data_IF_897890410857
#
_entry.id   IF_897890410857
#
_cell.length_a   1.000
_cell.length_b   1.000
_cell.length_c   1.000
_cell.angle_alpha   90.00
_cell.angle_beta   90.00
_cell.angle_gamma   90.00
#
_symmetry.space_group_name_H-M   'P 1'
#
loop_
_entity.id
_entity.type
_entity.pdbx_description
1 polymer ?
#
# COMPACT_ATOMS: atom_id res chain seq x y z
N UNK A 1 28.13 -21.06 70.27
CA UNK A 1 29.12 -21.60 70.06
C UNK A 1 28.36 -21.43 68.40
N UNK A 2 28.90 -20.61 67.53
CA UNK A 2 28.11 -20.57 66.54
C UNK A 2 28.84 -20.84 65.06
N UNK A 3 29.14 -21.92 64.49
CA UNK A 3 30.10 -21.52 62.98
C UNK A 3 29.45 -20.82 62.18
N UNK A 4 30.48 -19.80 61.18
CA UNK A 4 30.38 -18.95 60.32
C UNK A 4 30.45 -20.47 58.69
N UNK A 5 30.37 -20.13 57.91
CA UNK A 5 30.29 -21.24 56.94
C UNK A 5 31.16 -19.56 55.94
N UNK A 6 32.25 -19.69 55.52
CA UNK A 6 33.06 -18.85 54.42
C UNK A 6 32.38 -19.78 52.76
N UNK A 7 31.94 -19.19 52.00
CA UNK A 7 31.73 -19.19 50.31
C UNK A 7 33.20 -18.70 50.04
N UNK A 8 33.53 -19.16 49.26
CA UNK A 8 34.50 -18.40 47.98
C UNK A 8 33.95 -18.58 46.54
N UNK A 9 33.89 -17.26 45.98
CA UNK A 9 33.60 -17.58 44.84
C UNK A 9 34.73 -17.47 43.64
N UNK A 10 34.64 -18.94 43.06
CA UNK A 10 35.78 -18.48 41.95
C UNK A 10 34.73 -18.58 40.50
N UNK A 11 35.84 -17.32 40.08
CA UNK A 11 35.49 -16.73 38.80
C UNK A 11 35.59 -17.92 37.44
N UNK A 12 34.71 -18.24 36.65
CA UNK A 12 34.33 -19.20 35.84
C UNK A 12 34.38 -17.40 34.32
N UNK A 13 35.37 -18.06 33.37
CA UNK A 13 35.52 -17.24 32.13
C UNK A 13 34.59 -17.82 31.48
N UNK A 14 33.87 -17.11 30.81
CA UNK A 14 33.52 -17.47 29.56
C UNK A 14 34.33 -17.30 28.09
N UNK A 15 34.67 -18.10 27.38
CA UNK A 15 35.47 -17.56 26.19
C UNK A 15 35.35 -18.67 25.11
N UNK A 16 34.04 -19.50 25.14
CA UNK A 16 33.60 -20.17 23.93
C UNK A 16 32.37 -19.96 23.38
N UNK A 17 32.10 -18.46 22.57
CA UNK A 17 31.57 -19.15 21.64
C UNK A 17 31.00 -17.34 20.76
N UNK A 18 32.47 -17.10 19.58
CA UNK A 18 32.22 -16.66 18.73
C UNK A 18 32.92 -16.72 17.27
N UNK A 19 33.31 -18.07 17.53
CA UNK A 19 33.71 -18.12 16.27
C UNK A 19 32.80 -18.51 15.19
N UNK A 20 31.95 -19.97 15.28
CA UNK A 20 31.24 -20.23 14.29
C UNK A 20 29.78 -19.08 13.64
N UNK A 21 29.75 -18.44 14.20
CA UNK A 21 28.91 -17.61 13.93
C UNK A 21 29.33 -16.67 12.36
N UNK A 22 30.59 -16.48 12.27
CA UNK A 22 31.17 -15.22 11.28
C UNK A 22 31.14 -16.54 9.88
N UNK A 23 31.58 -17.80 10.05
CA UNK A 23 31.36 -18.31 8.72
C UNK A 23 30.77 -18.79 7.96
N UNK A 24 29.13 -18.37 8.42
CA UNK A 24 27.99 -18.41 7.24
C UNK A 24 27.80 -17.37 6.81
N UNK A 25 28.12 -15.94 7.20
CA UNK A 25 27.84 -14.61 7.23
C UNK A 25 29.20 -14.38 5.68
N UNK A 26 29.95 -15.12 5.44
CA UNK A 26 31.12 -14.70 4.32
C UNK A 26 30.52 -15.34 2.81
N UNK A 27 29.90 -16.74 3.01
CA UNK A 27 28.98 -17.88 2.07
C UNK A 27 28.10 -16.85 1.56
N UNK A 28 26.99 -16.36 2.13
CA UNK A 28 25.84 -15.41 1.56
C UNK A 28 26.39 -13.87 0.77
N UNK A 29 27.43 -13.67 0.94
CA UNK A 29 27.90 -12.31 0.64
C UNK A 29 28.59 -13.00 -0.90
N UNK A 30 29.04 -14.08 -1.02
CA UNK A 30 30.10 -14.38 -1.98
C UNK A 30 28.41 -15.42 -2.88
N UNK A 31 27.93 -15.56 -2.30
CA UNK A 31 26.66 -16.19 -3.21
C UNK A 31 26.01 -15.05 -4.16
N UNK A 32 25.59 -13.84 -3.24
CA UNK A 32 24.98 -12.92 -4.01
C UNK A 32 25.73 -11.73 -5.51
N UNK A 33 27.28 -12.06 -4.85
CA UNK A 33 27.63 -11.13 -5.54
C UNK A 33 28.37 -12.18 -7.34
N UNK A 34 27.79 -13.81 -6.91
CA UNK A 34 28.00 -14.76 -7.85
C UNK A 34 26.65 -14.10 -8.99
N UNK A 35 25.58 -14.07 -8.33
CA UNK A 35 24.46 -14.10 -9.23
C UNK A 35 24.39 -12.88 -9.32
N UNK A 36 24.99 -11.49 -9.40
CA UNK A 36 25.29 -10.00 -9.92
C UNK A 36 26.12 -10.25 -11.03
N UNK A 37 27.38 -11.07 -10.74
CA UNK A 37 28.33 -10.98 -12.21
C UNK A 37 27.74 -12.17 -13.38
N UNK A 38 26.86 -13.20 -12.69
CA UNK A 38 26.36 -13.64 -13.92
C UNK A 38 25.41 -12.61 -14.49
N UNK A 39 24.29 -12.14 -14.61
CA UNK A 39 23.48 -11.52 -15.11
C UNK A 39 24.07 -9.90 -15.66
N UNK A 40 25.39 -9.89 -15.69
CA UNK A 40 26.29 -8.83 -16.16
C UNK A 40 26.69 -9.68 -17.54
N UNK A 41 26.90 -11.19 -17.63
CA UNK A 41 27.82 -11.27 -18.76
C UNK A 41 26.88 -12.03 -20.13
N UNK A 42 25.64 -12.09 -19.90
CA UNK A 42 24.75 -12.39 -20.89
C UNK A 42 23.78 -10.91 -21.16
N UNK A 43 24.65 -9.69 -21.31
CA UNK A 43 24.36 -8.90 -22.07
C UNK A 43 24.81 -8.53 -23.69
N UNK A 44 23.80 -9.09 -24.43
CA UNK A 44 23.66 -9.05 -26.17
C UNK A 44 23.18 -7.28 -26.04
N UNK A 45 24.28 -6.63 -26.52
CA UNK A 45 24.07 -5.20 -26.77
C UNK A 45 23.28 -5.17 -28.24
N UNK A 46 21.95 -5.45 -27.82
CA UNK A 46 20.42 -4.36 -28.41
C UNK A 46 20.31 -3.12 -28.46
N UNK A 47 20.87 -2.47 -28.86
CA UNK A 47 20.64 -0.80 -28.98
C UNK A 47 19.20 -0.62 -28.45
N UNK A 48 18.37 -1.04 -28.04
CA UNK A 48 17.24 -0.30 -27.48
C UNK A 48 17.59 0.96 -27.03
N UNK A 49 16.99 1.94 -28.01
CA UNK A 49 16.52 3.15 -27.84
C UNK A 49 16.00 3.48 -27.09
N UNK A 50 15.77 4.79 -26.55
CA UNK A 50 14.81 5.40 -25.72
C UNK A 50 13.21 4.42 -25.51
N UNK A 51 12.73 3.58 -24.46
CA UNK A 51 11.30 3.55 -24.48
C UNK A 51 10.38 4.59 -24.19
N UNK A 52 9.42 4.33 -25.73
CA UNK A 52 9.07 6.16 -25.65
C UNK A 52 7.73 5.68 -23.99
N UNK A 53 7.25 6.97 -24.22
CA UNK A 53 6.21 7.20 -23.32
C UNK A 53 4.85 5.91 -23.25
N UNK A 54 4.61 5.30 -21.93
CA UNK A 54 3.62 4.72 -21.90
C UNK A 54 2.33 5.19 -23.25
N UNK A 55 2.09 4.38 -24.35
CA UNK A 55 0.97 4.36 -25.17
C UNK A 55 -0.55 4.56 -24.57
N UNK A 56 -0.97 5.60 -25.25
CA UNK A 56 -2.19 5.56 -24.19
C UNK A 56 -3.37 4.96 -23.96
N UNK A 57 -3.62 4.43 -22.92
CA UNK A 57 -5.08 3.06 -22.84
C UNK A 57 -5.83 3.00 -24.07
N UNK A 58 -5.50 2.02 -24.60
CA UNK A 58 -6.51 1.34 -26.10
C UNK A 58 -7.89 2.20 -25.51
N UNK A 59 -8.56 2.90 -26.63
CA UNK A 59 -10.15 3.27 -26.72
C UNK A 59 -10.52 2.05 -26.68
N UNK A 60 -10.97 2.11 -25.33
CA UNK A 60 -12.89 1.26 -25.26
C UNK A 60 -13.44 0.99 -26.64
N UNK A 61 -13.84 -0.92 -26.33
CA UNK A 61 -14.35 -1.54 -27.74
C UNK A 61 -15.85 -1.13 -27.89
N UNK A 62 -16.63 -1.45 -28.87
CA UNK A 62 -17.75 -1.16 -29.05
C UNK A 62 -18.82 -2.34 -28.12
N UNK A 63 -19.78 -1.39 -27.58
CA UNK A 63 -20.54 -1.80 -26.42
C UNK A 63 -21.22 -3.60 -27.00
N UNK A 64 -20.80 -4.35 -26.61
CA UNK A 64 -21.21 -5.31 -26.82
C UNK A 64 -22.79 -5.87 -27.04
N UNK A 65 -23.29 -7.18 -27.29
CA UNK A 65 -24.71 -6.80 -27.22
C UNK A 65 -25.38 -7.16 -26.18
N UNK A 66 -26.43 -6.65 -25.62
CA UNK A 66 -26.99 -7.22 -24.26
C UNK A 66 -27.52 -7.98 -23.20
N UNK A 67 -25.98 -9.00 -23.05
CA UNK A 67 -26.26 -9.91 -22.34
C UNK A 67 -26.89 -9.35 -20.98
N UNK A 68 -27.31 -10.33 -20.44
CA UNK A 68 -28.32 -9.83 -18.85
C UNK A 68 -26.75 -9.54 -17.99
N UNK A 69 -26.54 -8.21 -17.59
CA UNK A 69 -25.52 -8.78 -16.47
C UNK A 69 -26.34 -8.64 -15.17
N UNK A 70 -25.16 -10.19 -14.97
CA UNK A 70 -25.61 -10.63 -13.29
C UNK A 70 -25.61 -9.38 -12.12
N UNK A 71 -26.36 -9.48 -11.48
CA UNK A 71 -25.87 -8.18 -10.27
C UNK A 71 -24.63 -8.98 -9.51
N UNK A 72 -23.83 -8.22 -8.48
CA UNK A 72 -23.43 -8.59 -7.90
C UNK A 72 -23.53 -9.29 -6.61
N UNK A 73 -23.02 -10.32 -6.24
CA UNK A 73 -23.54 -11.31 -5.30
C UNK A 73 -23.16 -10.07 -4.15
N UNK A 74 -23.58 -10.34 -3.11
CA UNK A 74 -23.45 -10.15 -1.48
C UNK A 74 -22.41 -10.55 -0.99
N UNK A 75 -21.70 -9.35 -0.63
CA UNK A 75 -19.92 -9.82 -0.31
C UNK A 75 -19.90 -8.70 0.97
N UNK A 76 -18.50 -9.46 1.66
CA UNK A 76 -18.51 -9.05 2.95
C UNK A 76 -17.06 -8.43 3.08
N UNK A 77 -17.12 -7.12 3.21
CA UNK A 77 -15.28 -6.33 3.04
C UNK A 77 -14.86 -6.00 4.51
N UNK A 78 -14.24 -5.38 4.73
CA UNK A 78 -13.58 -4.69 6.31
C UNK A 78 -12.77 -3.55 5.85
N UNK A 79 -12.57 -2.48 6.28
CA UNK A 79 -11.94 -0.88 5.42
C UNK A 79 -11.31 -0.41 6.85
N UNK A 80 -9.61 -0.16 6.69
CA UNK A 80 -9.18 0.45 7.36
C UNK A 80 -8.58 1.33 6.32
N UNK A 81 -8.40 2.75 7.14
CA UNK A 81 -7.56 4.15 7.07
C UNK A 81 -6.42 4.12 7.90
N UNK A 82 -5.16 4.73 7.47
CA UNK A 82 -4.25 5.41 7.93
C UNK A 82 -4.24 6.81 7.72
N UNK A 83 -3.50 7.47 8.85
CA UNK A 83 -2.95 8.72 8.42
C UNK A 83 -1.23 9.01 8.66
N UNK A 84 -0.16 9.93 8.74
CA UNK A 84 0.87 9.89 8.96
C UNK A 84 0.99 9.83 10.59
N UNK A 85 -0.13 10.51 11.30
CA UNK A 85 0.20 10.41 12.84
C UNK A 85 0.27 9.05 13.12
N UNK A 86 1.83 9.15 13.82
CA UNK A 86 2.18 8.37 15.20
C UNK A 86 2.05 6.37 14.23
N UNK A 87 1.39 6.33 12.88
CA UNK A 87 1.33 5.23 12.69
C UNK A 87 -0.05 4.98 13.22
N UNK A 88 -1.09 5.63 13.71
CA UNK A 88 -3.00 5.17 14.22
C UNK A 88 -3.52 4.87 13.32
N UNK A 89 -3.95 3.79 13.26
CA UNK A 89 -4.86 3.11 12.39
C UNK A 89 -6.73 3.20 12.88
N UNK A 90 -7.40 3.53 11.90
CA UNK A 90 -8.67 3.44 12.55
C UNK A 90 -9.56 2.20 11.54
N UNK A 91 -10.68 1.16 11.56
CA UNK A 91 -11.40 0.44 10.72
C UNK A 91 -12.35 -0.09 11.42
N UNK A 92 -13.07 -0.43 10.31
CA UNK A 92 -14.76 -0.53 10.51
C UNK A 92 -14.93 -2.19 10.94
N UNK A 93 -15.41 -2.08 11.56
CA UNK A 93 -16.35 -3.86 11.37
C UNK A 93 -16.67 -4.23 10.22
N UNK A 94 -17.42 -5.81 9.45
CA UNK A 94 -17.98 -5.88 8.77
C UNK A 94 -18.41 -4.95 7.89
N UNK A 95 -18.46 -4.97 6.22
CA UNK A 95 -19.23 -4.23 5.71
C UNK A 95 -19.81 -5.12 4.89
N UNK A 96 -21.35 -4.87 4.36
CA UNK A 96 -21.89 -5.54 3.09
C UNK A 96 -21.50 -4.44 2.26
N UNK A 97 -21.03 -5.13 0.99
CA UNK A 97 -20.96 -4.83 -0.87
C UNK A 97 -22.37 -5.75 -0.92
N UNK A 98 -23.16 -4.80 -1.28
CA UNK A 98 -24.79 -5.30 -2.29
C UNK A 98 -25.10 -5.00 -3.47
N UNK A 99 -25.75 -5.86 -4.46
CA UNK A 99 -26.35 -5.00 -5.58
C UNK A 99 -28.47 -4.96 -5.56
N UNK A 100 -28.42 -5.25 -4.23
CA UNK A 100 -30.04 -5.16 -4.01
C UNK A 100 -30.39 -3.48 -3.88
N UNK A 101 -31.48 -3.24 -5.23
CA UNK A 101 -31.55 -1.63 -5.09
C UNK A 101 -32.57 -1.42 -3.79
N UNK A 102 -33.54 -2.46 -3.15
CA UNK A 102 -34.33 -1.95 -2.05
C UNK A 102 -33.20 -2.05 -0.75
N UNK A 103 -32.42 -1.92 -0.85
CA UNK A 103 -31.08 -2.10 0.04
C UNK A 103 -30.82 -0.70 0.43
N UNK A 104 -30.70 -0.14 1.42
CA UNK A 104 -30.34 1.39 2.05
C UNK A 104 -28.66 1.72 2.51
N UNK A 105 -28.01 2.48 1.83
CA UNK A 105 -26.71 2.55 2.32
C UNK A 105 -26.83 2.92 3.71
N UNK A 106 -25.93 2.47 4.47
CA UNK A 106 -25.67 2.60 5.69
C UNK A 106 -24.30 2.45 6.74
N UNK A 107 -23.98 2.35 7.37
CA UNK A 107 -22.67 2.23 8.35
C UNK A 107 -21.85 1.10 8.34
N UNK A 108 -23.25 -0.06 7.80
CA UNK A 108 -22.29 -1.64 7.35
C UNK A 108 -23.20 -1.85 6.28
N UNK A 109 -22.97 -1.22 5.02
CA UNK A 109 -23.26 -1.44 3.98
C UNK A 109 -23.19 -0.55 2.78
N UNK A 110 -22.70 -0.90 2.15
CA UNK A 110 -22.20 -0.46 0.72
C UNK A 110 -23.37 -0.65 -0.73
N UNK A 111 -24.35 -0.31 -0.90
CA UNK A 111 -24.94 -0.38 -2.16
C UNK A 111 -24.73 0.18 -3.72
N UNK A 112 -24.00 -0.57 -4.29
CA UNK A 112 -23.16 -0.84 -5.84
C UNK A 112 -24.43 -0.56 -6.67
N UNK A 113 -24.36 0.23 -7.59
CA UNK A 113 -25.59 0.62 -8.87
C UNK A 113 -24.53 0.16 -10.17
N UNK A 114 -25.99 -0.95 -10.39
CA UNK A 114 -25.43 -0.58 -12.08
C UNK A 114 -24.92 1.08 -12.95
N UNK A 115 -24.48 0.78 -13.50
CA UNK A 115 -23.87 1.85 -14.59
C UNK A 115 -24.52 1.44 -15.66
N UNK A 116 -24.52 2.50 -16.73
CA UNK A 116 -24.29 1.94 -18.06
C UNK A 116 -23.56 2.68 -18.61
N UNK A 117 -22.50 3.33 -18.35
CA UNK A 117 -21.48 4.26 -18.31
C UNK A 117 -20.19 4.23 -17.11
N UNK A 118 -19.15 3.45 -17.58
CA UNK A 118 -18.16 3.86 -16.21
C UNK A 118 -18.01 5.12 -15.68
N UNK A 119 -17.71 5.11 -14.15
CA UNK A 119 -17.21 6.07 -13.83
C UNK A 119 -15.85 6.59 -14.25
N UNK A 120 -14.97 7.40 -14.69
CA UNK A 120 -13.78 8.00 -14.83
C UNK A 120 -13.17 7.87 -13.31
N UNK A 121 -11.99 7.32 -13.49
CA UNK A 121 -11.36 7.31 -11.82
C UNK A 121 -10.19 8.25 -12.27
N UNK A 122 -10.22 9.09 -11.99
CA UNK A 122 -9.81 10.50 -11.89
C UNK A 122 -8.99 11.09 -10.27
N UNK A 123 -10.16 10.92 -8.92
CA UNK A 123 -9.92 10.88 -7.83
C UNK A 123 -10.81 11.90 -7.40
N UNK A 124 -11.15 12.83 -8.86
CA UNK A 124 -12.50 14.13 -8.24
C UNK A 124 -13.63 13.09 -7.77
N UNK A 125 -14.53 13.65 -6.58
CA UNK A 125 -15.44 13.41 -6.16
C UNK A 125 -16.38 14.05 -7.66
N UNK A 126 -17.05 13.39 -8.73
CA UNK A 126 -17.96 13.42 -9.62
C UNK A 126 -19.27 13.31 -9.07
N UNK A 127 -19.64 13.13 -7.52
CA UNK A 127 -21.03 12.90 -7.50
C UNK A 127 -21.99 12.11 -7.71
N UNK A 128 -23.34 12.47 -7.73
CA UNK A 128 -24.28 11.68 -8.38
C UNK A 128 -24.49 11.06 -9.90
N UNK A 129 -23.54 12.24 -10.60
CA UNK A 129 -23.86 12.45 -12.16
C UNK A 129 -23.04 11.33 -12.47
N UNK A 130 -21.69 10.88 -11.65
CA UNK A 130 -20.96 10.02 -12.18
C UNK A 130 -21.13 8.82 -11.62
N UNK A 131 -21.78 8.55 -10.17
CA UNK A 131 -21.61 7.15 -9.82
C UNK A 131 -23.32 7.02 -9.52
N UNK A 132 -23.98 7.54 -10.05
CA UNK A 132 -24.97 7.85 -10.13
C UNK A 132 -26.44 7.86 -8.43
N UNK A 133 -27.20 8.70 -9.05
CA UNK A 133 -28.21 8.86 -7.70
C UNK A 133 -28.13 8.38 -6.28
N UNK A 134 -27.10 7.27 -6.34
CA UNK A 134 -27.06 6.30 -4.88
C UNK A 134 -26.33 7.18 -4.14
N UNK A 135 -27.06 7.35 -2.25
CA UNK A 135 -26.39 8.31 -1.19
C UNK A 135 -25.09 7.62 -1.23
N UNK A 136 -24.09 7.73 -0.78
CA UNK A 136 -22.46 7.29 -0.48
C UNK A 136 -22.95 6.87 0.98
N UNK A 137 -22.49 5.69 1.05
CA UNK A 137 -22.58 4.91 2.97
C UNK A 137 -21.34 5.43 3.46
N UNK A 138 -21.69 5.70 5.09
CA UNK A 138 -21.12 6.40 6.11
C UNK A 138 -20.79 5.45 6.78
N UNK A 139 -19.02 4.25 6.56
CA UNK A 139 -19.08 3.66 7.89
C UNK A 139 -18.11 4.34 8.63
N UNK A 140 -18.71 3.97 9.72
CA UNK A 140 -18.32 4.42 11.64
C UNK A 140 -16.86 3.39 11.15
N UNK A 141 -15.77 4.37 11.72
CA UNK A 141 -14.50 3.34 11.76
C UNK A 141 -14.07 4.15 13.43
N UNK A 142 -13.68 2.72 13.86
CA UNK A 142 -13.22 2.70 15.14
C UNK A 142 -11.58 2.57 15.69
N UNK A 143 -10.59 2.77 16.70
CA UNK A 143 -10.06 2.41 16.84
C UNK A 143 -9.32 0.93 16.74
N UNK A 144 -8.09 1.01 16.30
CA UNK A 144 -7.61 -0.55 16.11
C UNK A 144 -6.25 -0.50 17.42
N UNK A 145 -6.34 -1.50 17.76
CA UNK A 145 -5.70 -2.02 18.95
C UNK A 145 -5.18 -0.41 20.08
N UNK A 146 -6.73 0.06 20.53
CA UNK A 146 -6.35 0.87 20.89
C UNK A 146 -6.06 2.52 20.68
N UNK A 147 -5.61 2.37 19.38
CA UNK A 147 -4.57 3.61 18.78
C UNK A 147 -6.25 4.35 17.89
N UNK A 148 -6.00 5.50 18.17
CA UNK A 148 -7.05 6.29 17.19
C UNK A 148 -6.56 7.25 16.25
N UNK A 149 -6.84 7.85 15.25
CA UNK A 149 -5.90 8.71 14.20
C UNK A 149 -7.02 10.10 13.89
N UNK A 150 -8.48 9.92 14.68
CA UNK A 150 -8.91 11.17 14.16
C UNK A 150 -10.15 10.78 13.35
N UNK A 151 -10.29 10.07 12.48
CA UNK A 151 -10.72 9.61 11.54
C UNK A 151 -12.05 9.02 12.13
N UNK A 152 -13.14 9.45 11.97
CA UNK A 152 -14.29 8.87 12.52
C UNK A 152 -15.12 8.06 12.29
N UNK A 153 -15.18 8.51 10.59
CA UNK A 153 -15.80 7.63 9.36
C UNK A 153 -14.77 8.05 7.86
N UNK A 154 -15.44 6.78 7.10
CA UNK A 154 -15.02 7.29 5.58
C UNK A 154 -16.43 7.04 4.76
N UNK A 155 -16.83 7.59 3.76
CA UNK A 155 -17.79 7.67 2.50
C UNK A 155 -17.45 7.02 1.81
N UNK A 156 -18.32 6.01 1.30
CA UNK A 156 -18.22 4.91 0.49
C UNK A 156 -19.30 4.58 -0.45
N UNK A 157 -18.40 4.45 -1.54
CA UNK A 157 -19.83 4.66 -2.68
C UNK A 157 -19.72 3.41 -3.79
N UNK A 158 -20.28 2.92 -4.20
CA UNK A 158 -19.73 1.55 -5.38
C UNK A 158 -20.81 1.03 -6.61
N UNK A 159 -20.19 0.96 -7.21
CA UNK A 159 -20.77 1.17 -8.75
C UNK A 159 -20.52 -0.47 -9.55
N UNK A 160 -21.29 -0.99 -10.56
CA UNK A 160 -20.29 -1.93 -11.34
C UNK A 160 -21.32 -1.63 -12.72
N UNK A 161 -20.60 -2.33 -13.82
CA UNK A 161 -20.80 -2.48 -14.92
C UNK A 161 -20.84 -4.34 -15.48
N UNK A 162 -20.69 -4.49 -16.73
CA UNK A 162 -20.55 -5.61 -17.50
C UNK A 162 -19.20 -6.32 -17.16
N UNK A 163 -17.76 -5.49 -16.69
CA UNK A 163 -16.24 -6.08 -16.71
C UNK A 163 -16.43 -5.59 -15.33
N UNK A 164 -16.63 -4.64 -15.08
CA UNK A 164 -15.84 -4.21 -13.62
C UNK A 164 -16.51 -3.60 -12.42
N UNK A 165 -16.09 -3.90 -11.48
CA UNK A 165 -16.51 -3.01 -10.10
C UNK A 165 -15.65 -1.66 -9.90
N UNK A 166 -16.53 -1.46 -9.29
CA UNK A 166 -16.04 0.63 -9.11
C UNK A 166 -15.82 1.06 -7.42
N UNK A 167 -14.93 1.29 -6.68
CA UNK A 167 -15.68 1.98 -5.66
C UNK A 167 -14.78 3.50 -5.30
N UNK A 168 -15.86 4.33 -4.72
CA UNK A 168 -14.81 5.46 -4.07
C UNK A 168 -15.35 5.42 -2.35
N UNK A 169 -13.57 5.74 -2.02
CA UNK A 169 -13.81 5.84 -0.61
C UNK A 169 -12.83 7.48 -0.41
N UNK A 170 -13.89 8.22 0.49
CA UNK A 170 -13.74 9.62 1.03
C UNK A 170 -13.31 9.13 2.32
N UNK A 171 -12.10 10.18 3.17
CA UNK A 171 -11.91 10.14 4.44
C UNK A 171 -11.82 11.47 4.85
N UNK A 172 -12.07 12.49 5.39
CA UNK A 172 -11.67 13.81 6.19
C UNK A 172 -10.84 13.34 7.10
N UNK A 173 -9.18 14.33 7.40
CA UNK A 173 -8.54 13.86 8.08
C UNK A 173 -9.07 15.35 9.17
N UNK A 174 -8.61 15.31 10.74
CA UNK A 174 -9.16 15.99 11.67
C UNK A 174 -7.84 16.32 11.95
N UNK A 175 -7.72 18.09 12.73
CA UNK A 175 -6.53 18.11 13.62
C UNK A 175 -6.74 17.32 15.00
N UNK A 176 -5.88 16.52 15.49
CA UNK A 176 -5.56 15.83 16.91
C UNK A 176 -4.50 16.05 17.71
N UNK A 177 -3.96 16.65 18.58
CA UNK A 177 -3.07 16.86 19.82
C UNK A 177 -1.92 17.52 18.25
N UNK A 178 -0.78 17.09 18.17
CA UNK A 178 0.05 17.64 17.36
C UNK A 178 -0.14 16.96 15.86
N UNK A 179 -0.96 16.53 15.29
CA UNK A 179 -1.37 16.14 13.91
C UNK A 179 -2.26 17.09 13.34
N UNK A 180 -1.79 17.69 12.43
CA UNK A 180 -2.33 18.51 11.77
C UNK A 180 -2.79 17.65 10.21
N UNK A 181 -3.66 17.89 9.93
CA UNK A 181 -4.25 17.52 8.53
C UNK A 181 -3.14 17.58 7.53
N UNK A 182 -3.01 16.99 6.80
CA UNK A 182 -1.90 16.93 5.26
C UNK A 182 -1.74 15.93 4.26
N UNK A 183 -1.08 16.45 3.02
CA UNK A 183 -1.57 15.55 2.41
C UNK A 183 -0.01 14.97 2.11
N UNK A 184 -0.26 13.67 3.01
CA UNK A 184 1.15 12.77 3.20
C UNK A 184 1.65 11.82 2.36
N UNK A 185 1.98 11.68 1.39
CA UNK A 185 3.19 11.57 0.03
C UNK A 185 4.63 11.63 -0.02
N UNK A 186 4.78 11.73 1.55
CA UNK A 186 6.55 11.50 1.46
C UNK A 186 6.93 10.94 2.40
N UNK A 187 6.72 9.23 2.32
CA UNK A 187 6.92 8.59 3.34
C UNK A 187 8.46 8.49 2.79
N UNK A 188 9.79 8.44 4.66
CA UNK A 188 11.16 8.21 3.95
C UNK A 188 11.67 9.00 3.27
N UNK A 189 10.98 10.46 2.73
CA UNK A 189 11.43 11.36 1.74
C UNK A 189 12.87 11.65 2.31
N UNK A 190 13.69 12.00 1.19
CA UNK A 190 15.44 12.83 1.90
C UNK A 190 15.12 13.90 1.72
N UNK A 191 15.41 14.76 3.15
CA UNK A 191 15.62 15.82 2.45
C UNK A 191 17.15 16.11 3.70
N UNK A 192 17.42 17.26 2.70
CA UNK A 192 19.25 17.66 3.00
C UNK A 192 19.20 18.76 3.97
N UNK A 193 19.92 18.68 5.04
CA UNK A 193 19.79 19.22 5.88
C UNK A 193 21.52 20.58 6.01
N UNK A 194 21.38 21.62 5.24
CA UNK A 194 22.84 22.14 5.38
C UNK A 194 22.91 23.30 6.84
N UNK A 195 21.66 24.00 7.44
CA UNK A 195 22.09 24.50 8.28
C UNK A 195 21.96 23.72 9.53
N UNK A 196 22.38 22.43 9.98
CA UNK A 196 22.78 21.80 11.12
C UNK A 196 23.58 20.67 10.95
N UNK A 197 23.07 19.55 10.24
CA UNK A 197 24.15 18.66 10.42
C UNK A 197 25.72 18.09 9.15
N UNK A 198 24.75 19.02 7.99
CA UNK A 198 25.29 19.04 6.73
C UNK A 198 25.43 17.97 6.22
N UNK A 199 23.78 16.89 6.30
CA UNK A 199 23.89 15.41 6.00
C UNK A 199 22.24 15.33 5.24
N UNK A 200 22.08 14.56 4.87
CA UNK A 200 20.83 14.18 3.94
C UNK A 200 20.20 12.89 5.71
N UNK A 201 18.45 13.67 6.01
CA UNK A 201 17.97 12.74 6.63
C UNK A 201 16.89 12.31 6.00
N UNK A 202 16.17 11.33 6.63
CA UNK A 202 14.45 10.84 6.14
C UNK A 202 13.67 11.05 7.09
N UNK A 203 12.29 12.02 6.51
CA UNK A 203 11.25 11.88 7.67
C UNK A 203 10.34 11.72 6.45
N UNK A 204 9.16 11.78 7.33
CA UNK A 204 7.85 11.75 6.51
C UNK A 204 6.96 10.47 6.72
N UNK A 205 5.95 10.45 6.47
CA UNK A 205 4.86 9.33 6.47
C UNK A 205 4.15 9.39 5.22
N UNK A 206 2.70 8.25 5.61
CA UNK A 206 1.99 8.08 4.08
C UNK A 206 0.58 8.08 5.08
N UNK A 207 -0.70 8.94 3.85
CA UNK A 207 -2.12 7.78 4.46
C UNK A 207 -2.14 6.68 3.82
N UNK A 208 -2.67 5.96 4.22
CA UNK A 208 -2.92 4.33 3.62
C UNK A 208 -4.40 3.97 3.79
N UNK A 209 -4.84 3.03 2.71
CA UNK A 209 -6.42 2.95 2.85
C UNK A 209 -6.57 1.29 2.28
N UNK A 210 -6.79 0.38 3.44
CA UNK A 210 -6.84 -0.90 3.04
C UNK A 210 -8.54 -1.75 3.04
N UNK A 211 -8.53 -1.93 1.74
CA UNK A 211 -10.04 -2.94 1.64
C UNK A 211 -9.67 -4.43 1.62
N UNK A 212 -9.97 -4.97 2.54
CA UNK A 212 -9.88 -6.53 3.05
C UNK A 212 -11.49 -7.28 2.62
N UNK A 213 -11.37 -8.57 1.94
CA UNK A 213 -12.11 -9.52 1.29
C UNK A 213 -12.11 -11.32 1.57
N UNK A 214 -13.02 -11.58 1.66
CA UNK A 214 -12.87 -13.07 2.28
C UNK A 214 -12.82 -13.81 1.41
N UNK A 215 -11.99 -14.37 1.53
CA UNK A 215 -11.60 -15.38 0.39
C UNK A 215 -12.29 -16.89 0.65
N UNK A 216 -11.80 -17.34 2.34
CA UNK A 216 -12.74 -18.45 3.13
C UNK A 216 -12.99 -17.73 4.26
N UNK A 217 -14.24 -19.09 5.13
CA UNK A 217 -14.26 -18.13 6.01
C UNK A 217 -13.54 -18.16 7.03
N UNK A 218 -13.01 -16.41 7.78
CA UNK A 218 -12.15 -16.00 8.85
C UNK A 218 -12.70 -15.82 9.98
N UNK A 219 -12.01 -16.53 10.88
CA UNK A 219 -12.43 -16.10 12.65
C UNK A 219 -12.77 -15.02 13.48
N UNK A 220 -13.58 -14.12 14.27
CA UNK A 220 -13.71 -13.07 14.35
C UNK A 220 -13.93 -12.13 12.97
N UNK A 221 -14.19 -12.37 11.78
CA UNK A 221 -14.58 -11.32 10.68
C UNK A 221 -16.03 -11.02 11.00
N UNK A 222 -16.70 -11.71 11.10
CA UNK A 222 -18.24 -11.07 11.34
C UNK A 222 -18.73 -10.21 12.23
N UNK A 223 -17.72 -9.89 13.20
CA UNK A 223 -17.39 -8.60 14.08
C UNK A 223 -16.50 -7.92 13.87
N UNK A 224 -15.55 -8.13 13.50
CA UNK A 224 -14.23 -6.91 13.61
C UNK A 224 -13.55 -7.08 12.34
N UNK A 225 -14.83 -7.60 11.05
CA UNK A 225 -13.77 -7.05 9.64
C UNK A 225 -12.59 -7.24 9.48
N UNK A 226 -11.93 -6.19 9.15
CA UNK A 226 -10.42 -6.16 8.76
C UNK A 226 -9.43 -6.33 9.87
N UNK A 227 -10.30 -6.14 10.98
CA UNK A 227 -9.48 -6.03 12.58
C UNK A 227 -9.13 -7.28 12.90
N UNK A 228 -10.05 -8.28 12.01
CA UNK A 228 -10.32 -10.05 12.66
C UNK A 228 -8.81 -10.25 12.15
N UNK A 229 -7.74 -9.57 11.03
CA UNK A 229 -6.76 -10.02 9.78
C UNK A 229 -5.51 -9.05 10.25
N UNK A 230 -6.05 -7.98 10.99
CA UNK A 230 -4.58 -6.88 11.39
C UNK A 230 -4.35 -6.57 12.61
N UNK A 231 -3.50 -6.67 13.44
CA UNK A 231 -3.45 -6.42 15.09
C UNK A 231 -2.87 -5.26 15.22
N UNK A 232 -2.91 -4.23 14.08
CA UNK A 232 -2.50 -2.56 14.39
C UNK A 232 -0.78 -2.56 13.83
N UNK A 233 -0.31 -3.68 13.45
CA UNK A 233 1.19 -3.79 12.57
C UNK A 233 1.50 -4.47 11.91
N UNK A 234 0.85 -5.70 12.00
CA UNK A 234 0.57 -6.57 10.35
C UNK A 234 -0.62 -7.57 10.12
N UNK A 235 -0.68 -7.73 8.88
CA UNK A 235 -1.76 -8.18 8.45
C UNK A 235 -1.02 -10.22 8.38
N UNK A 236 -2.23 -10.87 8.94
CA UNK A 236 -2.41 -12.34 9.53
C UNK A 236 -3.64 -12.61 9.51
N UNK A 237 -3.79 -14.06 8.89
CA UNK A 237 -5.58 -14.26 9.16
C UNK A 237 -5.12 -15.27 10.83
N UNK A 238 -6.32 -15.32 11.79
CA UNK A 238 -5.75 -15.99 12.75
C UNK A 238 -5.97 -17.57 12.89
N UNK A 239 -6.18 -18.09 11.84
CA UNK A 239 -6.39 -19.57 12.05
C UNK A 239 -5.93 -20.10 10.49
N UNK A 240 -5.35 -21.42 10.60
CA UNK A 240 -4.70 -22.12 8.93
C UNK A 240 -5.92 -22.58 8.50
N UNK A 241 -5.72 -22.27 6.76
CA UNK A 241 -6.97 -22.08 5.70
C UNK A 241 -7.51 -21.17 5.85
N UNK A 242 -7.45 -20.09 6.82
CA UNK A 242 -8.52 -18.90 6.45
C UNK A 242 -7.21 -17.91 5.50
N UNK A 243 -7.85 -17.46 4.45
CA UNK A 243 -7.43 -16.48 3.39
C UNK A 243 -8.13 -15.36 2.85
N UNK A 244 -7.47 -14.27 3.18
CA UNK A 244 -8.05 -13.12 2.43
C UNK A 244 -7.53 -12.63 1.40
N UNK A 245 -8.50 -11.82 0.81
CA UNK A 245 -7.52 -10.73 -0.46
C UNK A 245 -8.08 -9.17 0.56
N UNK A 246 -6.78 -8.55 -0.04
CA UNK A 246 -6.33 -7.15 0.68
C UNK A 246 -5.83 -6.24 -0.58
N UNK A 247 -6.67 -5.44 -0.63
CA UNK A 247 -5.96 -4.43 -1.45
C UNK A 247 -5.65 -2.96 -1.01
N UNK A 248 -4.35 -2.31 -1.37
CA UNK A 248 -3.57 -1.54 -0.17
C UNK A 248 -3.33 -0.50 -0.98
N UNK A 249 -4.40 0.64 -0.81
CA UNK A 249 -3.48 1.92 -1.12
C UNK A 249 -2.85 2.71 -0.61
N UNK A 250 -1.42 3.16 -0.60
CA UNK A 250 -0.22 3.84 -0.04
C UNK A 250 -0.61 4.93 -0.76
N UNK A 251 0.14 5.95 -0.54
CA UNK A 251 -0.26 7.64 -1.09
C UNK A 251 1.00 7.46 -1.15
N UNK A 252 1.96 7.22 -0.87
CA UNK A 252 3.66 7.10 -1.03
C UNK A 252 3.79 5.71 -2.32
N UNK A 253 3.51 4.72 -1.56
CA UNK A 253 3.83 3.54 -2.62
C UNK A 253 2.84 3.19 -3.99
N UNK A 254 1.65 3.49 -3.83
CA UNK A 254 1.00 2.78 -5.20
C UNK A 254 0.27 3.68 -5.63
N UNK A 255 -0.02 4.88 -4.88
CA UNK A 255 -0.78 6.16 -5.56
C UNK A 255 0.03 6.51 -6.93
N UNK A 256 1.48 6.52 -7.23
CA UNK A 256 1.80 7.08 -8.20
C UNK A 256 1.98 5.88 -9.50
N UNK A 257 1.61 4.91 -9.22
CA UNK A 257 1.67 3.74 -9.60
C UNK A 257 0.39 3.74 -10.81
N UNK A 258 -0.96 4.11 -10.20
CA UNK A 258 -1.92 4.26 -10.72
C UNK A 258 -2.63 2.75 -10.46
N UNK A 259 -2.55 2.16 -9.24
CA UNK A 259 -2.90 0.58 -8.45
C UNK A 259 -2.66 0.68 -7.42
N UNK A 260 -3.56 -0.10 -6.82
CA UNK A 260 -3.76 -0.54 -5.32
C UNK A 260 -3.01 -1.62 -5.58
N UNK A 261 -2.07 -2.32 -4.16
CA UNK A 261 -1.41 -3.49 -4.09
C UNK A 261 -2.36 -4.29 -3.95
N UNK A 262 -2.34 -5.65 -5.10
CA UNK A 262 -3.72 -6.53 -4.50
C UNK A 262 -2.25 -7.48 -3.88
N UNK A 263 -3.18 -7.94 -2.99
CA UNK A 263 -2.14 -9.11 -1.87
C UNK A 263 -3.23 -10.26 -1.62
N UNK A 264 -2.78 -11.44 -1.10
CA UNK A 264 -3.27 -12.55 -0.31
C UNK A 264 -2.96 -12.11 1.20
N UNK A 265 -3.61 -12.47 2.13
CA UNK A 265 -3.65 -12.55 3.57
C UNK A 265 -3.70 -14.03 3.37
N UNK A 266 -2.86 -14.62 5.14
CA UNK A 266 -2.66 -15.97 5.20
C UNK A 266 -2.43 -16.39 6.12
N UNK A 267 -2.34 -17.03 7.14
CA UNK A 267 -2.18 -17.67 8.54
C UNK A 267 -0.46 -17.37 8.46
N UNK A 268 0.19 -16.76 9.28
CA UNK A 268 1.28 -17.06 10.26
C UNK A 268 1.36 -16.91 11.54
N UNK A 269 1.88 -17.80 12.13
CA UNK A 269 2.32 -17.70 13.84
C UNK A 269 3.35 -16.90 14.09
N UNK A 270 3.87 -16.45 13.23
CA UNK A 270 4.95 -14.89 13.40
C UNK A 270 5.07 -14.30 12.06
N UNK A 271 5.35 -12.78 12.73
CA UNK A 271 5.15 -11.77 11.32
C UNK A 271 4.09 -11.42 10.70
N UNK A 272 4.22 -10.41 9.50
CA UNK A 272 3.28 -10.20 8.70
C UNK A 272 3.26 -11.82 7.31
N UNK A 273 1.92 -11.62 6.95
CA UNK A 273 1.81 -12.99 5.97
C UNK A 273 0.87 -11.90 5.04
N UNK A 274 0.78 -10.52 4.70
CA UNK A 274 0.42 -10.23 3.42
C UNK A 274 1.37 -10.68 2.60
N UNK A 275 0.88 -10.85 0.76
CA UNK A 275 1.92 -11.32 0.18
C UNK A 275 1.30 -10.96 -1.19
N UNK A 276 2.21 -9.41 -1.98
CA UNK A 276 1.86 -9.77 -3.38
C UNK A 276 1.36 -10.53 -4.10
N UNK A 277 0.30 -10.73 -5.29
CA UNK A 277 -0.29 -11.75 -5.82
C UNK A 277 0.64 -11.68 -6.86
N UNK A 278 0.57 -12.50 -7.67
CA UNK A 278 1.60 -13.49 -8.75
C UNK A 278 1.48 -11.78 -9.94
N UNK A 279 3.49 -11.64 -9.98
CA UNK A 279 3.29 -10.60 -11.05
C UNK A 279 5.15 -10.05 -10.86
N UNK A 280 5.39 -8.60 -11.78
CA UNK A 280 6.88 -8.46 -11.86
C UNK A 280 7.08 -7.94 -10.54
N UNK A 281 8.56 -8.34 -10.12
CA UNK A 281 8.85 -7.48 -9.13
C UNK A 281 9.97 -5.90 -9.35
N UNK A 282 10.34 -4.95 -8.51
CA UNK A 282 9.35 -4.67 -7.18
C UNK A 282 8.00 -4.01 -8.09
N UNK A 283 6.74 -4.81 -7.56
CA UNK A 283 5.72 -4.63 -7.94
C UNK A 283 5.16 -2.74 -8.09
N UNK A 284 5.09 -2.09 -6.84
CA UNK A 284 5.10 -0.81 -7.01
C UNK A 284 6.04 0.22 -6.71
N UNK A 285 6.59 -0.36 -5.75
CA UNK A 285 7.53 0.93 -5.05
C UNK A 285 8.81 0.12 -4.51
N UNK A 286 10.33 0.70 -4.61
CA UNK A 286 11.68 0.26 -3.96
C UNK A 286 11.95 1.41 -3.28
N UNK A 287 12.29 1.45 -2.07
CA UNK A 287 12.67 2.02 -1.34
C UNK A 287 14.21 2.62 -1.44
N UNK A 288 14.28 3.77 -1.71
CA UNK A 288 15.00 4.41 -2.38
C UNK A 288 16.60 4.40 -1.38
N UNK A 289 17.21 3.37 -1.20
CA UNK A 289 18.33 3.15 0.14
C UNK A 289 19.30 4.42 0.32
N UNK A 290 20.33 4.05 1.35
CA UNK A 290 20.82 4.66 1.94
C UNK A 290 22.53 4.44 1.28
N UNK A 291 23.19 4.82 0.77
CA UNK A 291 24.47 4.94 0.45
C UNK A 291 25.75 6.09 0.81
N UNK A 292 26.34 5.84 2.45
CA UNK A 292 27.12 6.40 3.01
C UNK A 292 26.01 7.86 3.57
N UNK A 293 25.17 7.37 3.99
CA UNK A 293 24.35 8.54 4.10
C UNK A 293 24.06 9.56 3.57
N UNK A 294 23.37 9.23 2.54
CA UNK A 294 22.89 9.81 1.17
C UNK A 294 21.83 8.62 0.59
N UNK A 295 20.81 9.65 -0.25
CA UNK A 295 20.37 8.77 -0.83
C UNK A 295 21.23 8.08 -2.00
N UNK A 296 21.03 7.04 -3.21
CA UNK A 296 21.51 6.09 -4.02
C UNK A 296 20.84 7.55 -5.00
N UNK A 297 19.80 7.07 -5.41
CA UNK A 297 19.11 7.73 -6.75
C UNK A 297 18.78 8.95 -6.48
N UNK A 298 18.31 10.19 -7.54
CA UNK A 298 17.77 11.20 -7.64
C UNK A 298 17.30 11.27 -8.78
N UNK A 299 16.64 12.14 -9.35
CA UNK A 299 15.64 12.79 -10.31
C UNK A 299 16.74 13.15 -11.53
N UNK A 300 16.59 12.58 -12.81
CA UNK A 300 17.71 13.21 -13.87
C UNK A 300 17.24 14.39 -14.24
N UNK A 301 18.06 15.37 -14.40
CA UNK A 301 18.00 16.94 -14.98
C UNK A 301 17.43 18.01 -13.84
N UNK A 302 17.16 17.31 -13.06
CA UNK A 302 15.97 18.16 -11.58
C UNK A 302 15.88 17.90 -10.67
N UNK A 303 16.45 17.15 -9.63
CA UNK A 303 16.79 17.20 -8.45
C UNK A 303 16.15 17.66 -7.38
N UNK A 304 15.84 18.36 -7.62
CA UNK A 304 15.60 19.95 -6.56
C UNK A 304 14.15 20.76 -6.67
N UNK A 305 13.00 19.59 -7.46
CA UNK A 305 11.67 20.12 -7.80
C UNK A 305 10.81 20.47 -6.67
N UNK A 306 11.55 20.21 -5.87
CA UNK A 306 10.41 19.99 -3.93
C UNK A 306 9.36 19.39 -4.61
N UNK A 307 9.21 18.54 -5.66
CA UNK A 307 8.10 17.91 -5.40
C UNK A 307 8.17 16.94 -5.14
N UNK A 308 6.48 16.28 -4.33
CA UNK A 308 6.70 15.17 -3.61
C UNK A 308 6.14 14.05 -4.53
N UNK A 309 6.45 14.19 -5.50
CA UNK A 309 6.52 12.96 -6.80
C UNK A 309 7.46 12.07 -6.60
N UNK A 310 7.55 10.38 -6.80
CA UNK A 310 7.96 9.63 -6.31
C UNK A 310 9.24 9.67 -7.60
N UNK A 311 10.65 8.95 -7.42
CA UNK A 311 11.30 8.94 -8.48
C UNK A 311 10.48 8.11 -9.66
N UNK A 312 10.38 7.90 -11.01
CA UNK A 312 9.78 6.95 -11.97
C UNK A 312 10.92 5.99 -11.91
N UNK A 313 10.56 4.74 -12.12
CA UNK A 313 11.64 4.16 -12.78
C UNK A 313 12.48 4.00 -13.96
N UNK A 314 12.13 4.83 -15.00
CA UNK A 314 12.28 5.22 -15.88
C UNK A 314 13.23 6.93 -16.52
N UNK A 315 13.36 7.46 -14.71
CA UNK A 315 13.71 8.64 -14.83
C UNK A 315 14.29 9.19 -13.46
N UNK A 316 15.24 7.71 -13.10
CA UNK A 316 15.76 8.06 -12.30
C UNK A 316 17.38 8.07 -12.22
N UNK A 317 18.57 8.41 -12.29
CA UNK A 317 19.76 8.40 -11.57
C UNK A 317 20.63 8.02 -10.72
N UNK A 318 21.60 8.35 -10.58
CA UNK A 318 22.62 7.57 -9.74
C UNK A 318 23.24 9.49 -9.01
N UNK A 319 22.56 9.01 -7.47
CA UNK A 319 22.86 10.40 -6.60
C UNK A 319 24.70 11.12 -7.39
N UNK A 320 24.25 12.37 -7.42
CA UNK A 320 25.21 13.79 -7.71
C UNK A 320 26.26 13.83 -6.24
N UNK A 321 27.09 12.92 -6.39
CA UNK A 321 27.63 13.45 -4.94
C UNK A 321 29.03 15.35 -4.99
N UNK A 322 28.77 15.39 -6.32
CA UNK A 322 29.90 16.51 -6.40
C UNK A 322 29.21 17.67 -6.74
N UNK A 323 27.88 17.49 -6.76
CA UNK A 323 26.74 18.69 -6.54
C UNK A 323 26.53 19.55 -5.20
N UNK A 324 26.51 20.80 -5.23
CA UNK A 324 25.98 21.42 -4.20
C UNK A 324 24.63 21.41 -3.51
N UNK A 325 24.50 21.06 -3.02
CA UNK A 325 22.53 21.09 -2.52
C UNK A 325 22.51 22.42 -1.89
N UNK A 326 21.11 22.37 -2.07
CA UNK A 326 20.49 23.73 -1.21
C UNK A 326 19.96 23.17 -0.38
N UNK A 327 20.11 23.81 0.86
CA UNK A 327 19.04 23.91 1.98
C UNK A 327 18.04 22.95 1.89
N UNK A 328 17.24 22.25 2.56
CA UNK A 328 15.98 21.38 1.82
C UNK A 328 15.68 20.91 0.72
N UNK A 329 16.56 20.94 0.01
CA UNK A 329 16.80 20.00 -1.46
C UNK A 329 15.80 18.77 -1.11
N UNK A 330 14.94 18.30 -1.65
CA UNK A 330 14.37 17.22 -1.31
C UNK A 330 14.27 16.14 -2.24
N UNK A 331 15.09 14.60 -1.99
CA UNK A 331 14.82 13.65 -2.75
C UNK A 331 13.74 12.86 -2.62
N UNK A 332 12.45 11.88 -3.51
CA UNK A 332 11.60 10.94 -3.14
C UNK A 332 12.72 9.79 -2.27
N UNK A 333 11.65 9.25 -1.27
CA UNK A 333 12.44 7.98 -0.60
C UNK A 333 11.72 6.56 -1.21
N UNK A 334 11.22 7.10 -2.28
CA UNK A 334 10.57 6.01 -2.99
C UNK A 334 10.84 5.86 -4.48
N UNK A 335 11.21 4.66 -5.21
CA UNK A 335 11.01 4.45 -6.79
C UNK A 335 9.94 3.91 -7.26
N UNK A 336 8.94 4.48 -8.20
CA UNK A 336 7.97 4.10 -8.30
C UNK A 336 7.89 3.06 -9.81
N UNK A 337 7.12 1.81 -10.03
CA UNK A 337 7.30 1.24 -10.72
C UNK A 337 5.80 0.76 -11.18
N UNK A 338 5.72 0.09 -12.48
CA UNK A 338 4.00 0.05 -13.38
C UNK A 338 4.16 -1.47 -12.55
N UNK A 339 3.24 -1.99 -11.92
CA UNK A 339 2.81 -3.42 -11.30
C UNK A 339 2.20 -4.10 -13.14
N UNK A 340 2.82 -5.32 -12.79
CA UNK A 340 1.73 -6.46 -13.57
C UNK A 340 1.81 -7.58 -13.28
N UNK A 341 0.57 -8.13 -13.95
CA UNK A 341 -0.22 -9.47 -13.21
C UNK A 341 -1.01 -9.34 -12.42
N UNK A 342 -0.92 -10.50 -11.55
CA UNK A 342 -2.76 -9.95 -10.73
C UNK A 342 -2.32 -8.93 -9.60
N UNK A 343 -1.02 -8.84 -9.51
CA UNK A 343 -0.65 -7.67 -8.52
C UNK A 343 -1.53 -6.27 -8.87
N UNK A 344 -1.41 -6.06 -10.61
CA UNK A 344 -1.90 -4.52 -10.89
C UNK A 344 -3.45 -4.79 -11.53
N UNK A 345 -4.80 -5.73 -10.64
CA UNK A 345 -5.87 -5.92 -11.31
C UNK A 345 -6.51 -4.53 -10.70
N UNK A 346 -5.93 -4.32 -9.84
CA UNK A 346 -6.94 -3.17 -9.20
C UNK A 346 -5.98 -1.25 -9.65
N UNK A 347 -6.93 -1.29 -10.27
CA UNK A 347 -6.22 0.12 -10.99
C UNK A 347 -6.98 1.48 -10.01
N UNK A 348 -6.55 2.54 -9.85
CA UNK A 348 -6.85 3.13 -8.66
C UNK A 348 -5.95 5.04 -9.40
N UNK A 349 -6.65 6.04 -8.32
CA UNK A 349 -6.03 7.17 -8.68
C UNK A 349 -6.45 8.04 -7.06
N UNK A 350 -6.21 8.90 -6.54
CA UNK A 350 -6.55 9.58 -5.82
C UNK A 350 -6.17 11.44 -5.45
N UNK A 351 -6.98 11.95 -5.10
CA UNK A 351 -7.25 13.31 -5.08
C UNK A 351 -7.04 13.81 -3.25
N UNK A 352 -6.32 14.51 -2.62
CA UNK A 352 -6.13 15.31 -1.70
C UNK A 352 -6.60 16.79 -1.97
N UNK A 353 -7.78 16.75 -1.30
CA UNK A 353 -8.48 18.48 -0.90
C UNK A 353 -8.47 18.61 0.15
N UNK A 354 -8.78 19.98 0.79
CA UNK A 354 -9.32 20.23 1.95
C UNK A 354 -9.63 19.44 3.09
N UNK A 355 -8.51 19.00 3.62
CA UNK A 355 -7.84 18.04 4.72
C UNK A 355 -8.76 16.59 4.13
N UNK A 356 -9.35 16.23 3.10
CA UNK A 356 -10.04 14.99 2.59
C UNK A 356 -9.22 14.41 1.07
N UNK A 357 -9.02 13.14 1.39
CA UNK A 357 -8.85 12.11 0.58
C UNK A 357 -9.48 11.55 -0.22
N UNK A 358 -10.09 11.56 -1.61
CA UNK A 358 -10.58 10.58 -1.94
C UNK A 358 -9.80 10.02 -3.29
N UNK A 359 -10.18 8.43 -2.86
CA UNK A 359 -9.29 7.67 -3.50
C UNK A 359 -10.51 6.60 -4.77
N UNK A 360 -10.12 6.53 -5.70
CA UNK A 360 -11.18 6.03 -6.33
C UNK A 360 -10.53 4.63 -7.09
N UNK A 361 -11.24 3.61 -7.42
CA UNK A 361 -10.60 2.25 -7.91
C UNK A 361 -11.62 1.80 -8.61
N UNK A 362 -10.76 1.28 -9.82
CA UNK A 362 -11.75 -0.14 -10.59
C UNK A 362 -10.98 -1.64 -10.28
N UNK A 363 -12.09 -2.25 -10.60
CA UNK A 363 -11.24 -3.60 -11.00
C UNK A 363 -12.06 -4.86 -11.60
N UNK A 364 -11.60 -5.58 -12.30
CA UNK A 364 -12.43 -6.48 -12.77
C UNK A 364 -13.74 -7.21 -11.49
N UNK A 365 -14.37 -7.80 -11.96
CA UNK A 365 -15.18 -8.29 -11.41
C UNK A 365 -15.07 -9.88 -11.00
N UNK A 366 -14.21 -10.25 -12.24
CA UNK A 366 -13.96 -11.58 -12.60
C UNK A 366 -12.64 -12.10 -13.00
N UNK A 367 -11.58 -11.65 -12.17
CA UNK A 367 -10.11 -11.71 -12.59
C UNK A 367 -9.88 -13.01 -13.36
N UNK A 368 -10.30 -13.73 -13.10
CA UNK A 368 -9.89 -15.11 -13.28
C UNK A 368 -8.90 -16.21 -12.74
N UNK A 369 -8.25 -15.27 -11.20
CA UNK A 369 -6.85 -15.79 -10.33
C UNK A 369 -7.79 -16.26 -9.26
N UNK A 370 -6.79 -16.86 -8.59
CA UNK A 370 -7.67 -17.91 -7.25
C UNK A 370 -7.36 -17.58 -6.42
N UNK A 371 -6.63 -16.32 -5.69
CA UNK A 371 -6.21 -15.61 -4.99
C UNK A 371 -7.42 -14.20 -4.83
N UNK A 372 -8.10 -14.37 -5.57
CA UNK A 372 -8.68 -12.76 -5.54
C UNK A 372 -10.38 -13.29 -5.30
N UNK A 373 -11.19 -12.00 -4.80
CA UNK A 373 -12.64 -12.42 -4.64
C UNK A 373 -13.03 -11.81 -5.90
N UNK A 374 -14.46 -12.60 -6.15
CA UNK A 374 -15.23 -12.76 -6.86
C UNK A 374 -16.19 -11.62 -6.76
N UNK A 375 -16.62 -10.72 -7.76
CA UNK A 375 -17.52 -9.50 -7.31
C UNK A 375 -19.05 -9.62 -8.61
#
# INVERSE_FOLDING_TARGET
MVRSVVFESDSFSDNIVTEEIMSVGKSFVAFMAICYLAILIIGCTGDEGPIGPPGFPGTEGPPGQNAVISPIADRTFGILVANSSASDLVGAAKVILTSDTNSVPGSDRVVARRLDKAPVIDGADGGDAEWGSAAASTITLDSIAGKYNGIASAHVRAAYDRQYVYLQVKWTEVAISDFAPSKDVNKLMWSYDSAGTNSWVRTGGEDMLCLGWQLTTITGWSTDGIKAIFDGSIFRTPASGEVADLWVWQSTETYYSGYLGDRVVRYADVGDASQFDAGTLPAFALENPASSGKPTYMRSGSPETGTSYPLNSYEFTKFDTQKKWKNHATIPGYISFIPSGSTADVQSTAIYDNGTWTVELRRLRQTGNGDDTIL
#
